data_IF_905991560253
#
_entry.id   IF_905991560253
#
_cell.length_a   1.000
_cell.length_b   1.000
_cell.length_c   1.000
_cell.angle_alpha   90.00
_cell.angle_beta   90.00
_cell.angle_gamma   90.00
#
_symmetry.space_group_name_H-M   'P 1'
#
loop_
_entity.id
_entity.type
_entity.pdbx_description
1 polymer ?
#
# COMPACT_ATOMS: atom_id res chain seq x y z
N UNK A 1 -14.89 -0.86 19.41
CA UNK A 1 -14.99 0.73 18.98
C UNK A 1 -14.54 1.04 17.57
N UNK A 2 -14.70 2.04 16.72
CA UNK A 2 -13.83 2.25 15.71
C UNK A 2 -13.27 3.71 15.67
N UNK A 3 -12.79 3.06 16.80
CA UNK A 3 -11.72 4.78 16.83
C UNK A 3 -10.96 5.06 16.19
N UNK A 4 -10.19 3.60 15.65
CA UNK A 4 -8.99 4.22 14.74
C UNK A 4 -9.03 5.08 13.40
N UNK A 5 -10.55 4.64 13.35
CA UNK A 5 -11.17 5.47 11.83
C UNK A 5 -11.07 6.86 11.91
N UNK A 6 -12.10 6.77 13.27
CA UNK A 6 -11.89 8.70 13.92
C UNK A 6 -10.49 9.63 14.07
N UNK A 7 -9.20 8.45 14.32
CA UNK A 7 -8.26 9.50 15.25
C UNK A 7 -7.22 9.27 13.90
N UNK A 8 -7.65 8.65 12.53
CA UNK A 8 -7.01 9.06 11.70
C UNK A 8 -6.92 10.33 10.62
N UNK A 9 -6.07 10.78 10.40
CA UNK A 9 -6.33 12.13 9.96
C UNK A 9 -6.94 12.29 8.80
N UNK A 10 -6.18 11.20 7.31
CA UNK A 10 -6.47 10.61 6.60
C UNK A 10 -7.69 9.79 5.77
N UNK A 11 -8.23 9.19 7.21
CA UNK A 11 -9.69 8.49 7.06
C UNK A 11 -9.79 7.26 5.96
N UNK A 12 -8.18 6.50 6.06
CA UNK A 12 -7.91 5.55 5.07
C UNK A 12 -7.98 4.10 5.47
N UNK A 13 -8.70 4.04 6.91
CA UNK A 13 -9.29 2.97 6.92
C UNK A 13 -10.70 2.91 7.21
N UNK A 14 -10.90 1.68 6.54
CA UNK A 14 -12.31 1.04 6.20
C UNK A 14 -13.18 -0.22 7.20
N UNK A 15 -14.06 0.11 7.72
CA UNK A 15 -14.64 -0.87 8.03
C UNK A 15 -15.80 -1.76 7.51
N UNK A 16 -15.59 -2.98 8.01
CA UNK A 16 -16.81 -3.99 7.51
C UNK A 16 -18.22 -4.00 8.13
N UNK A 17 -18.95 -3.58 7.59
CA UNK A 17 -20.26 -3.34 7.72
C UNK A 17 -20.88 -4.43 7.90
N UNK A 18 -21.02 -5.09 7.18
CA UNK A 18 -21.59 -6.85 6.60
C UNK A 18 -21.20 -7.35 6.08
N UNK A 19 -21.24 -8.74 6.15
CA UNK A 19 -20.34 -9.63 5.78
C UNK A 19 -20.64 -9.71 4.61
N UNK A 20 -19.34 -9.65 3.63
CA UNK A 20 -19.38 -9.62 2.04
C UNK A 20 -19.50 -10.55 1.59
N UNK A 21 -18.37 -11.68 2.04
CA UNK A 21 -18.62 -13.20 1.65
C UNK A 21 -19.53 -14.06 2.45
N UNK A 22 -19.39 -14.95 1.05
CA UNK A 22 -20.36 -16.12 1.56
C UNK A 22 -21.89 -15.91 2.19
N UNK A 23 -22.68 -14.94 1.75
CA UNK A 23 -23.81 -14.30 2.19
C UNK A 23 -25.11 -14.07 1.08
N UNK A 24 -26.03 -14.46 0.61
CA UNK A 24 -26.80 -14.53 -0.02
C UNK A 24 -27.05 -12.89 -0.90
N UNK A 25 -27.04 -12.12 0.20
CA UNK A 25 -27.56 -10.83 0.01
C UNK A 25 -26.12 -9.74 -1.00
N UNK A 26 -25.09 -10.34 -0.91
CA UNK A 26 -24.03 -9.69 -1.80
C UNK A 26 -23.39 -11.28 -3.07
N UNK A 27 -24.48 -11.71 -3.37
CA UNK A 27 -23.92 -12.33 -4.55
C UNK A 27 -23.40 -11.46 -5.59
N UNK A 28 -22.31 -12.05 -5.63
CA UNK A 28 -21.17 -11.39 -6.58
C UNK A 28 -19.93 -12.48 -6.19
N UNK A 29 -18.73 -12.42 -6.68
CA UNK A 29 -17.76 -13.01 -7.15
C UNK A 29 -16.98 -14.16 -5.86
N UNK A 30 -17.39 -13.79 -4.98
CA UNK A 30 -16.91 -13.96 -2.92
C UNK A 30 -18.00 -15.69 -3.13
N UNK A 31 -18.95 -15.30 -3.56
CA UNK A 31 -19.83 -16.38 -3.12
C UNK A 31 -20.06 -17.62 -3.84
N UNK A 32 -19.49 -17.82 -5.11
CA UNK A 32 -19.41 -19.32 -6.15
C UNK A 32 -17.98 -19.48 -5.65
N UNK A 33 -18.11 -21.01 -5.69
CA UNK A 33 -16.85 -21.49 -5.73
C UNK A 33 -15.26 -21.25 -6.56
N UNK A 34 -15.90 -21.01 -7.81
CA UNK A 34 -14.94 -20.56 -9.02
C UNK A 34 -14.37 -19.39 -8.84
N UNK A 35 -15.26 -18.10 -8.34
CA UNK A 35 -14.52 -16.91 -8.56
C UNK A 35 -13.70 -16.79 -7.10
N UNK A 36 -13.96 -17.51 -5.53
CA UNK A 36 -12.93 -17.71 -4.57
C UNK A 36 -11.88 -18.30 -5.03
N UNK A 37 -11.61 -18.76 -6.12
CA UNK A 37 -9.89 -19.14 -6.98
C UNK A 37 -9.12 -17.85 -7.04
N UNK A 38 -9.83 -16.50 -7.32
CA UNK A 38 -8.99 -15.27 -7.31
C UNK A 38 -8.58 -14.48 -6.12
N UNK A 39 -9.24 -15.28 -5.18
CA UNK A 39 -8.66 -14.66 -3.95
C UNK A 39 -7.29 -14.82 -3.65
N UNK A 40 -6.36 -13.81 -2.94
CA UNK A 40 -4.89 -14.54 -2.82
C UNK A 40 -4.85 -15.36 -1.48
N UNK A 41 -4.54 -16.53 -1.37
CA UNK A 41 -4.12 -17.11 -0.02
C UNK A 41 -3.38 -16.25 0.89
N UNK A 42 -2.27 -15.56 0.75
CA UNK A 42 -1.66 -15.06 1.39
C UNK A 42 -1.86 -13.94 2.30
N UNK A 43 -3.53 -13.56 1.68
CA UNK A 43 -4.17 -12.45 2.36
C UNK A 43 -5.29 -13.00 3.00
N UNK A 44 -5.64 -12.12 4.02
CA UNK A 44 -6.78 -12.79 5.39
C UNK A 44 -8.15 -12.14 4.55
N UNK A 45 -8.84 -13.10 4.44
CA UNK A 45 -10.37 -12.33 3.74
C UNK A 45 -10.99 -12.55 5.39
N UNK A 46 -11.64 -11.18 5.34
CA UNK A 46 -12.04 -10.58 6.33
C UNK A 46 -13.83 -10.48 6.99
N UNK A 47 -13.78 -10.67 8.17
CA UNK A 47 -15.72 -11.22 8.18
C UNK A 47 -15.90 -9.63 8.55
N UNK A 48 -17.29 -9.80 9.04
CA UNK A 48 -18.18 -8.77 9.86
C UNK A 48 -16.96 -7.68 10.82
N UNK A 49 -17.21 -6.66 11.48
CA UNK A 49 -16.98 -5.96 12.03
C UNK A 49 -15.26 -5.73 12.28
N UNK A 50 -14.36 -6.43 11.65
CA UNK A 50 -13.15 -5.82 11.22
C UNK A 50 -13.13 -4.28 10.34
N UNK A 51 -11.96 -3.78 10.82
CA UNK A 51 -11.08 -2.55 10.35
C UNK A 51 -10.16 -3.02 9.33
N UNK A 52 -9.84 -2.36 8.17
CA UNK A 52 -8.91 -2.44 6.87
C UNK A 52 -7.91 -1.18 7.02
N UNK A 53 -7.22 -1.55 5.92
CA UNK A 53 -6.08 -0.29 5.53
C UNK A 53 -5.35 -1.00 4.88
N UNK A 54 -4.68 0.14 3.94
CA UNK A 54 -3.40 -0.39 3.56
C UNK A 54 -2.30 -0.70 4.23
N UNK A 55 -1.64 -2.20 4.29
CA UNK A 55 -0.61 -2.54 4.81
C UNK A 55 0.97 -2.51 4.14
N UNK A 56 0.79 -2.03 2.66
CA UNK A 56 1.89 -1.79 2.03
C UNK A 56 2.34 -3.76 1.71
N UNK A 57 1.49 -4.10 1.43
CA UNK A 57 1.61 -5.26 1.00
C UNK A 57 2.38 -6.31 1.61
N UNK A 58 2.02 -6.33 3.22
CA UNK A 58 2.84 -7.13 4.14
C UNK A 58 3.14 -8.20 3.61
N UNK A 59 2.16 -9.24 2.85
CA UNK A 59 2.50 -10.38 2.05
C UNK A 59 3.97 -10.75 1.55
N UNK A 60 3.54 -9.48 0.58
CA UNK A 60 4.77 -9.28 -0.60
C UNK A 60 6.12 -9.22 0.04
N UNK A 61 6.03 -8.45 0.72
CA UNK A 61 7.30 -7.88 1.80
C UNK A 61 8.05 -8.73 2.65
N UNK A 62 7.04 -9.87 3.03
CA UNK A 62 7.46 -10.80 4.07
C UNK A 62 8.48 -12.06 3.21
N UNK A 63 7.44 -12.22 1.89
CA UNK A 63 8.08 -12.92 1.18
C UNK A 63 9.40 -12.83 0.52
N UNK A 64 9.72 -11.11 0.06
CA UNK A 64 11.11 -11.04 -0.33
C UNK A 64 12.30 -11.20 0.84
N UNK A 65 12.02 -10.86 2.12
CA UNK A 65 12.68 -10.81 2.85
C UNK A 65 13.30 -12.09 3.31
N UNK A 66 11.77 -13.28 3.14
CA UNK A 66 12.44 -14.39 3.36
C UNK A 66 12.99 -15.05 2.03
N UNK A 67 12.97 -15.02 0.95
CA UNK A 67 13.72 -15.25 -0.17
C UNK A 67 14.98 -14.64 -0.03
N UNK A 68 14.98 -13.74 0.24
CA UNK A 68 16.96 -12.65 0.41
C UNK A 68 17.16 -13.41 1.79
N UNK A 69 16.84 -14.01 2.78
CA UNK A 69 17.59 -14.28 3.92
C UNK A 69 17.94 -15.60 3.51
N UNK A 70 17.04 -16.58 3.02
CA UNK A 70 17.26 -18.27 2.46
C UNK A 70 18.59 -17.92 1.67
N UNK A 71 18.91 -17.41 0.80
CA UNK A 71 19.85 -16.61 -0.55
C UNK A 71 20.80 -16.36 0.48
N UNK A 72 20.92 -15.44 1.85
CA UNK A 72 22.12 -15.63 2.25
C UNK A 72 22.57 -14.00 1.97
N UNK A 73 21.73 -13.03 1.41
CA UNK A 73 22.22 -11.77 0.58
C UNK A 73 21.19 -10.93 1.13
N UNK A 74 21.64 -9.25 1.07
CA UNK A 74 20.09 -8.15 1.56
C UNK A 74 19.58 -8.03 0.38
N UNK A 75 18.50 -7.63 0.72
CA UNK A 75 17.62 -7.26 -0.35
C UNK A 75 17.76 -6.29 -0.98
N UNK A 76 17.96 -6.48 -2.54
CA UNK A 76 18.67 -5.21 -3.59
C UNK A 76 17.27 -4.27 -3.44
N UNK A 77 17.45 -3.10 -4.05
CA UNK A 77 16.20 -2.04 -4.68
C UNK A 77 15.91 -3.11 -6.03
N UNK A 78 14.49 -2.25 -6.13
CA UNK A 78 13.60 -2.90 -7.29
C UNK A 78 13.16 -4.41 -6.47
N UNK A 79 13.25 -5.17 -5.80
CA UNK A 79 12.69 -6.36 -5.19
C UNK A 79 11.68 -6.22 -4.29
N UNK A 80 11.73 -4.86 -3.84
CA UNK A 80 10.66 -4.42 -2.74
C UNK A 80 9.70 -4.07 -3.91
N UNK A 81 8.58 -4.87 -4.33
CA UNK A 81 7.24 -4.26 -5.28
C UNK A 81 5.73 -4.59 -4.39
N UNK A 82 4.78 -3.51 -4.47
CA UNK A 82 3.68 -3.54 -3.71
C UNK A 82 2.57 -4.20 -4.66
N UNK A 83 1.35 -4.24 -4.93
CA UNK A 83 0.50 -4.46 -6.35
C UNK A 83 0.53 -3.43 -6.46
N UNK A 84 0.53 -2.08 -6.03
CA UNK A 84 -0.13 -0.67 -6.48
C UNK A 84 0.91 0.05 -7.44
N UNK A 85 2.39 -0.32 -6.91
CA UNK A 85 3.49 0.23 -7.38
C UNK A 85 3.96 -0.94 -8.76
N UNK A 86 3.75 -2.07 -8.69
CA UNK A 86 4.27 -3.19 -9.73
C UNK A 86 2.81 -2.79 -10.68
N UNK A 87 1.46 -2.34 -10.42
CA UNK A 87 0.61 -2.17 -11.57
C UNK A 87 0.55 -1.28 -11.97
N UNK A 88 1.29 0.14 -11.46
CA UNK A 88 1.83 1.23 -12.48
C UNK A 88 2.35 1.67 -13.44
N UNK A 89 1.65 1.48 -14.90
CA UNK A 89 2.24 2.10 -15.58
C UNK A 89 3.51 2.99 -16.12
N UNK A 90 2.88 4.02 -15.33
CA UNK A 90 3.16 5.59 -15.67
C UNK A 90 4.91 5.80 -14.87
N UNK A 91 5.17 4.90 -13.34
CA UNK A 91 6.08 4.40 -12.83
C UNK A 91 5.87 5.78 -11.57
N UNK A 92 4.56 5.90 -11.42
CA UNK A 92 4.05 7.34 -10.23
C UNK A 92 4.18 6.72 -8.77
N UNK A 93 4.36 5.35 -8.76
CA UNK A 93 4.08 5.11 -7.17
C UNK A 93 5.44 3.94 -7.44
N UNK A 94 6.53 4.21 -6.75
CA UNK A 94 7.76 4.12 -6.63
C UNK A 94 7.97 3.29 -4.80
N UNK A 95 8.50 2.17 -4.41
CA UNK A 95 8.22 1.54 -2.96
C UNK A 95 9.81 0.80 -2.75
N UNK A 96 10.39 1.12 -1.80
CA UNK A 96 11.39 0.48 -1.79
C UNK A 96 12.30 1.03 -0.01
N UNK A 97 13.28 0.57 0.03
CA UNK A 97 13.85 0.98 1.81
C UNK A 97 14.45 2.29 1.39
N UNK A 98 14.30 3.04 2.55
CA UNK A 98 14.61 3.95 2.80
C UNK A 98 15.60 4.51 3.64
N UNK A 99 16.33 3.10 4.45
CA UNK A 99 17.77 3.06 5.05
C UNK A 99 18.81 2.65 3.65
N UNK A 100 18.52 2.10 2.76
CA UNK A 100 19.06 2.13 1.90
C UNK A 100 19.58 3.27 1.05
N UNK A 101 20.78 4.16 1.18
CA UNK A 101 21.27 5.62 0.27
C UNK A 101 21.05 5.30 -1.21
N UNK A 102 21.47 4.18 -1.92
CA UNK A 102 21.59 4.10 -3.28
C UNK A 102 20.17 3.91 -3.59
N UNK A 103 18.76 3.73 -3.26
CA UNK A 103 17.65 3.43 -3.52
C UNK A 103 17.12 4.57 -4.62
N UNK A 104 16.10 4.13 -5.02
CA UNK A 104 14.98 5.01 -5.95
C UNK A 104 14.02 6.01 -4.55
N UNK A 105 14.16 5.38 -3.93
CA UNK A 105 12.84 5.84 -3.05
C UNK A 105 13.91 7.08 -1.82
N UNK A 106 15.28 6.99 -1.84
CA UNK A 106 15.88 8.03 -1.11
C UNK A 106 15.98 9.14 -1.43
N UNK A 107 16.49 8.53 -2.94
CA UNK A 107 16.67 9.87 -4.31
C UNK A 107 15.42 10.83 -4.48
N UNK A 108 14.35 10.22 -4.29
CA UNK A 108 13.38 10.58 -4.32
C UNK A 108 12.78 11.50 -3.35
N UNK A 109 12.91 11.07 -2.29
CA UNK A 109 12.96 11.91 -0.83
C UNK A 109 13.47 13.33 -0.62
N UNK A 110 14.49 13.31 -1.06
CA UNK A 110 15.82 14.58 -0.87
C UNK A 110 15.68 15.47 -2.25
N UNK A 111 14.40 15.09 -3.13
CA UNK A 111 14.32 16.03 -3.98
C UNK A 111 13.28 17.40 -3.35
N UNK A 112 13.46 18.56 -3.93
CA UNK A 112 13.20 19.86 -3.88
C UNK A 112 11.55 20.15 -3.88
N UNK A 113 10.84 18.78 -4.53
CA UNK A 113 9.39 19.13 -4.76
C UNK A 113 8.72 17.58 -3.74
N UNK A 114 9.58 17.33 -3.18
CA UNK A 114 8.59 16.69 -2.34
C UNK A 114 8.10 16.97 -0.74
N UNK A 115 7.06 16.91 -0.70
CA UNK A 115 6.13 17.48 0.56
C UNK A 115 5.09 16.40 1.33
N UNK A 116 4.84 16.39 3.05
CA UNK A 116 4.07 15.28 2.99
C UNK A 116 2.32 16.07 3.49
N UNK A 117 1.58 15.42 3.27
CA UNK A 117 0.55 15.61 3.60
C UNK A 117 -0.17 15.43 5.33
N UNK A 118 -0.54 17.25 5.22
CA UNK A 118 -0.92 17.23 6.80
C UNK A 118 0.19 17.27 7.39
N UNK A 119 1.47 18.23 7.32
CA UNK A 119 2.77 18.37 8.43
C UNK A 119 2.52 18.70 9.30
N UNK A 120 1.12 19.93 9.97
CA UNK A 120 1.17 20.51 10.80
C UNK A 120 0.66 19.48 11.39
N UNK A 121 0.03 18.29 11.56
CA UNK A 121 -0.39 17.45 12.50
C UNK A 121 0.70 16.75 13.17
N UNK A 122 1.29 16.62 12.76
CA UNK A 122 3.35 15.95 12.84
C UNK A 122 2.94 14.53 13.32
N UNK A 123 1.97 14.14 12.35
CA UNK A 123 2.00 12.45 12.27
C UNK A 123 3.48 11.76 11.18
N UNK A 124 4.38 12.85 10.86
CA UNK A 124 5.11 11.95 10.36
C UNK A 124 5.03 10.63 9.13
N UNK A 125 4.58 10.79 8.39
CA UNK A 125 3.46 10.17 7.39
C UNK A 125 4.85 8.88 5.97
N UNK A 126 4.95 8.15 6.44
CA UNK A 126 6.29 7.07 5.81
C UNK A 126 5.46 7.49 3.92
N UNK A 127 4.41 8.01 3.88
CA UNK A 127 4.32 8.35 2.09
C UNK A 127 4.78 9.71 1.87
N UNK A 128 5.62 10.25 0.87
CA UNK A 128 5.46 11.57 0.82
C UNK A 128 4.89 11.60 -1.03
N UNK A 129 4.35 12.58 -1.32
CA UNK A 129 4.13 13.27 -2.79
C UNK A 129 5.09 13.99 -3.34
N UNK A 130 5.27 13.90 -4.42
CA UNK A 130 5.65 15.47 -5.60
C UNK A 130 4.76 16.22 -5.88
N UNK A 131 4.88 17.56 -5.95
CA UNK A 131 4.54 18.87 -6.55
C UNK A 131 4.16 18.57 -7.67
N UNK A 132 2.90 18.26 -8.72
CA UNK A 132 2.34 18.58 -9.51
C UNK A 132 2.60 19.59 -10.75
N UNK A 133 3.98 19.26 -11.77
CA UNK A 133 4.38 20.47 -12.16
C UNK A 133 3.52 20.60 -13.57
N UNK A 134 2.37 21.46 -13.89
CA UNK A 134 2.05 22.44 -15.12
C UNK A 134 2.68 23.12 -15.96
N UNK A 135 3.40 22.29 -17.45
CA UNK A 135 4.06 23.16 -18.05
C UNK A 135 2.69 24.01 -18.52
N UNK A 136 2.37 25.18 -18.37
CA UNK A 136 1.50 26.66 -18.97
C UNK A 136 2.29 26.75 -20.67
N UNK A 137 1.75 27.02 -21.27
CA UNK A 137 2.72 27.39 -23.06
C UNK A 137 3.02 28.90 -22.87
N UNK A 138 2.91 29.36 -21.49
CA UNK A 138 3.44 31.28 -21.53
C UNK A 138 4.91 30.83 -20.82
N UNK A 139 5.74 30.67 -21.64
CA UNK A 139 7.04 31.14 -21.49
C UNK A 139 7.58 32.45 -22.42
#
# INVERSE_FOLDING_TARGET
TRYCANNCPYKVRRFNWFLYNENDEFDYHMNNDLGKMVINPDVTVRSRGVMEKCSMCIQKTQKTILDAKRDGRPVKDGEFQTACSAACSSGAMVFGDVNDAESEVAELKESNRMYHLLEHIGTKPNVFYHVKVRNTNEA
#
